data_IF_574861049018
#
_entry.id   IF_574861049018
#
_cell.length_a   1.000
_cell.length_b   1.000
_cell.length_c   1.000
_cell.angle_alpha   90.00
_cell.angle_beta   90.00
_cell.angle_gamma   90.00
#
_symmetry.space_group_name_H-M   'P 1'
#
loop_
_entity.id
_entity.type
_entity.pdbx_description
1 polymer ?
#
# COMPACT_ATOMS: atom_id res chain seq x y z
N UNK A 1 5.14 7.64 -22.27
CA UNK A 1 3.97 7.46 -21.97
C UNK A 1 4.31 6.21 -20.97
N UNK A 2 4.10 6.72 -19.78
CA UNK A 2 4.24 5.76 -18.69
C UNK A 2 2.38 4.62 -18.74
N UNK A 3 2.90 3.34 -18.67
CA UNK A 3 1.84 2.76 -18.93
C UNK A 3 0.70 2.21 -17.63
N UNK A 4 0.79 2.92 -16.98
CA UNK A 4 0.89 2.35 -15.70
C UNK A 4 -0.18 3.70 -14.54
N UNK A 5 -1.77 3.36 -14.95
CA UNK A 5 -2.47 4.10 -13.88
C UNK A 5 -2.44 3.53 -12.62
N UNK A 6 -2.06 4.31 -11.60
CA UNK A 6 -1.99 3.61 -10.62
C UNK A 6 -3.13 4.67 -9.94
N UNK A 7 -4.43 3.79 -10.39
CA UNK A 7 -5.52 4.94 -10.15
C UNK A 7 -6.12 4.07 -8.47
N UNK A 8 -5.13 5.22 -7.14
CA UNK A 8 -5.47 5.59 -6.49
C UNK A 8 -7.34 5.33 -6.37
N UNK A 9 -7.91 4.97 -4.82
CA UNK A 9 -9.14 4.56 -5.07
C UNK A 9 -10.82 5.93 -5.04
N UNK A 10 -9.88 7.21 -5.97
CA UNK A 10 -10.34 8.09 -5.97
C UNK A 10 -10.97 9.01 -7.46
N UNK A 11 -10.96 7.89 -8.21
CA UNK A 11 -11.66 7.72 -9.18
C UNK A 11 -13.35 8.28 -9.15
N UNK A 12 -13.55 8.91 -9.72
CA UNK A 12 -14.92 9.43 -9.71
C UNK A 12 -15.50 8.36 -10.09
N UNK A 13 -16.66 7.55 -9.91
CA UNK A 13 -17.30 6.55 -10.80
C UNK A 13 -17.48 7.32 -12.14
N UNK A 14 -17.63 7.10 -13.23
CA UNK A 14 -18.57 7.00 -14.23
C UNK A 14 -19.69 7.53 -13.98
N UNK A 15 -20.34 7.46 -13.05
CA UNK A 15 -22.04 8.73 -12.52
C UNK A 15 -21.62 9.84 -12.09
N UNK A 16 -19.82 10.33 -11.78
CA UNK A 16 -19.58 11.70 -11.02
C UNK A 16 -19.65 11.35 -9.74
N UNK A 17 -20.09 10.42 -8.90
CA UNK A 17 -20.01 10.18 -7.50
C UNK A 17 -18.76 10.08 -6.76
N UNK A 18 -18.32 10.26 -6.05
CA UNK A 18 -16.94 10.19 -5.27
C UNK A 18 -16.95 8.37 -5.44
N UNK A 19 -16.23 7.91 -5.11
CA UNK A 19 -15.39 6.76 -4.88
C UNK A 19 -16.01 6.57 -3.44
N UNK A 20 -16.79 4.90 -3.09
CA UNK A 20 -16.40 5.30 -1.54
C UNK A 20 -15.38 5.08 -0.58
N UNK A 21 -15.32 5.74 0.45
CA UNK A 21 -14.11 6.07 1.34
C UNK A 21 -13.37 4.88 2.10
N UNK A 22 -14.02 3.59 1.54
CA UNK A 22 -13.44 3.00 2.40
C UNK A 22 -11.63 2.40 2.30
N UNK A 23 -11.24 1.62 3.13
CA UNK A 23 -9.57 0.78 3.20
C UNK A 23 -9.74 0.08 1.76
N UNK A 24 -11.29 -0.24 1.35
CA UNK A 24 -11.21 -1.06 -0.03
C UNK A 24 -10.30 -0.31 -1.47
N UNK A 25 -9.17 -1.07 -2.20
CA UNK A 25 -8.95 -0.33 -3.20
C UNK A 25 -9.30 -0.75 -4.54
N UNK A 26 -9.95 -0.24 -5.46
CA UNK A 26 -10.00 -0.76 -7.00
C UNK A 26 -8.83 -0.85 -7.99
N UNK A 27 -8.00 -1.87 -7.97
CA UNK A 27 -6.90 -1.70 -9.16
C UNK A 27 -7.21 -1.90 -10.43
N UNK A 28 -7.05 -1.14 -11.02
CA UNK A 28 -7.50 -1.31 -12.86
C UNK A 28 -5.93 -2.26 -12.85
N UNK A 29 -6.66 -2.85 -13.93
CA UNK A 29 -5.38 -3.72 -14.98
C UNK A 29 -5.46 -3.50 -16.34
N UNK A 30 -4.07 -2.96 -17.15
CA UNK A 30 -4.72 -3.38 -18.51
C UNK A 30 -4.51 -4.96 -19.01
N UNK A 31 -4.55 -4.87 -20.62
CA UNK A 31 -4.64 -6.11 -21.13
C UNK A 31 -3.32 -7.00 -20.40
N UNK A 32 -2.07 -6.58 -20.27
CA UNK A 32 -1.37 -7.71 -19.24
C UNK A 32 -1.63 -8.28 -17.91
N UNK A 33 -2.88 -7.68 -17.33
CA UNK A 33 -3.08 -8.27 -16.22
C UNK A 33 -1.84 -8.08 -15.30
N UNK A 34 -1.18 -7.34 -15.32
CA UNK A 34 -0.60 -6.99 -14.00
C UNK A 34 -0.04 -5.23 -13.76
N UNK A 35 0.26 -4.98 -12.91
CA UNK A 35 0.37 -3.79 -12.25
C UNK A 35 1.73 -3.95 -11.44
N UNK A 36 3.09 -2.91 -12.16
CA UNK A 36 4.21 -3.30 -11.62
C UNK A 36 4.71 -1.35 -11.58
N UNK A 37 5.10 -1.36 -10.31
CA UNK A 37 5.69 -0.16 -10.68
C UNK A 37 6.46 0.35 -9.00
N UNK A 38 7.33 1.33 -9.03
CA UNK A 38 8.50 1.34 -7.55
C UNK A 38 7.91 2.88 -7.45
N UNK A 39 8.21 2.64 -5.69
CA UNK A 39 7.66 4.14 -5.05
C UNK A 39 8.57 4.49 -3.91
N UNK A 40 8.82 5.64 -3.50
CA UNK A 40 9.35 6.32 -2.35
C UNK A 40 8.33 6.39 -1.40
N UNK A 41 8.41 5.47 0.11
CA UNK A 41 6.71 5.25 0.38
C UNK A 41 7.11 5.88 1.82
N UNK A 42 6.35 6.98 2.77
CA UNK A 42 6.66 7.14 4.07
C UNK A 42 6.07 6.40 4.81
N UNK A 43 4.45 5.85 4.43
CA UNK A 43 3.45 5.49 4.73
C UNK A 43 2.30 5.03 3.65
N UNK A 44 1.70 3.72 4.12
CA UNK A 44 0.40 3.23 3.43
C UNK A 44 -0.39 3.24 4.40
N UNK A 45 -1.72 4.02 4.25
CA UNK A 45 -2.84 3.30 5.16
C UNK A 45 -2.92 1.88 5.18
N UNK A 46 -3.49 1.41 6.23
CA UNK A 46 -4.32 0.45 6.22
C UNK A 46 -4.91 0.08 5.24
N UNK A 47 -5.04 -0.91 3.94
CA UNK A 47 -6.24 -0.78 3.16
C UNK A 47 -6.10 -2.38 2.68
N UNK A 48 -6.96 -2.97 1.40
CA UNK A 48 -7.24 -4.45 1.05
C UNK A 48 -7.54 -4.51 -0.45
N UNK A 49 -7.46 -5.19 -1.52
CA UNK A 49 -7.46 -5.17 -2.49
C UNK A 49 -7.97 -6.70 -2.68
N UNK A 50 -8.61 -7.22 -4.03
CA UNK A 50 -8.76 -8.42 -4.49
C UNK A 50 -7.23 -8.76 -5.45
N UNK A 51 -6.05 -7.87 -5.70
CA UNK A 51 -4.97 -8.39 -6.05
C UNK A 51 -4.00 -8.95 -4.98
N UNK A 52 -3.31 -9.59 -5.21
CA UNK A 52 -2.32 -10.81 -4.81
C UNK A 52 -0.92 -9.69 -5.34
N UNK A 53 -0.33 -9.29 -4.20
CA UNK A 53 0.66 -8.51 -4.50
C UNK A 53 2.38 -9.23 -3.96
N UNK A 54 3.25 -8.72 -4.50
CA UNK A 54 4.83 -8.96 -4.24
C UNK A 54 5.43 -7.63 -3.90
N UNK A 55 5.25 -7.34 -2.84
CA UNK A 55 6.25 -6.06 -2.56
C UNK A 55 8.02 -6.58 -2.56
N UNK A 56 8.74 -5.72 -3.16
CA UNK A 56 10.31 -6.27 -2.78
C UNK A 56 10.66 -4.60 -2.41
N UNK A 57 11.83 -4.68 -1.27
CA UNK A 57 12.67 -3.63 -0.91
C UNK A 57 13.47 -3.17 -1.37
N UNK A 58 14.02 -2.27 -2.30
CA UNK A 58 15.00 -1.33 -2.90
C UNK A 58 16.06 -0.97 -2.07
N UNK A 59 15.55 -0.01 -1.30
CA UNK A 59 16.42 0.60 -0.16
C UNK A 59 15.73 1.00 1.03
N UNK A 60 16.33 1.07 1.86
CA UNK A 60 16.06 1.89 3.34
C UNK A 60 15.30 0.16 3.98
N UNK A 61 14.33 0.81 4.80
CA UNK A 61 13.55 -0.57 5.23
C UNK A 61 12.03 0.13 5.39
N UNK A 62 11.59 -1.20 5.93
CA UNK A 62 10.14 -1.21 6.20
C UNK A 62 9.15 -1.61 7.03
N UNK A 63 8.23 -1.11 7.76
CA UNK A 63 7.71 -2.33 8.56
C UNK A 63 6.32 -2.43 7.83
N UNK A 64 6.00 -3.78 7.91
CA UNK A 64 5.10 -4.21 6.83
C UNK A 64 4.07 -4.75 7.85
N UNK A 65 2.63 -4.42 7.43
CA UNK A 65 1.75 -5.30 8.33
C UNK A 65 0.73 -6.16 7.59
N UNK A 66 0.46 -7.10 7.78
CA UNK A 66 -0.34 -7.81 7.20
C UNK A 66 -1.48 -8.44 8.33
N UNK A 67 -2.88 -8.53 7.91
CA UNK A 67 -3.17 -8.97 8.71
C UNK A 67 -2.83 -8.72 10.53
N UNK A 68 -2.33 -9.94 11.09
CA UNK A 68 -2.30 -10.22 12.26
C UNK A 68 -0.60 -10.06 12.65
N UNK A 69 0.41 -9.80 11.33
CA UNK A 69 1.35 -10.23 11.47
C UNK A 69 2.53 -8.95 11.21
N UNK A 70 3.77 -9.06 11.25
CA UNK A 70 4.34 -7.72 11.24
C UNK A 70 5.83 -8.73 10.92
N UNK A 71 6.39 -7.69 9.78
CA UNK A 71 7.13 -7.81 9.03
C UNK A 71 8.24 -6.80 9.06
N UNK A 72 9.55 -6.62 9.94
CA UNK A 72 10.80 -6.03 9.10
C UNK A 72 11.31 -5.81 7.87
N UNK A 73 11.28 -5.49 6.65
CA UNK A 73 11.87 -5.80 5.83
C UNK A 73 12.86 -4.67 5.72
N UNK A 74 14.27 -5.13 4.98
CA UNK A 74 15.13 -4.37 4.32
C UNK A 74 15.42 -4.56 3.15
N UNK A 75 16.46 -4.09 2.39
CA UNK A 75 17.07 -3.98 1.04
C UNK A 75 17.64 -5.02 0.83
N UNK A 76 16.38 -6.01 -0.44
CA UNK A 76 16.26 -7.32 -0.95
C UNK A 76 15.97 -8.01 -0.43
N UNK A 77 15.02 -7.58 1.16
CA UNK A 77 14.11 -8.46 1.11
C UNK A 77 12.50 -8.16 0.40
N UNK A 78 11.40 -9.08 0.26
CA UNK A 78 10.49 -9.60 -0.26
C UNK A 78 9.49 -10.14 0.38
N UNK A 79 7.96 -9.57 0.36
CA UNK A 79 6.78 -10.15 0.75
C UNK A 79 6.06 -10.42 0.06
N UNK A 80 5.29 -11.44 0.46
CA UNK A 80 4.11 -11.90 -0.62
C UNK A 80 2.65 -11.75 -0.15
N UNK A 81 1.68 -11.20 -0.40
CA UNK A 81 0.55 -10.92 0.50
C UNK A 81 -0.47 -10.97 -0.67
N UNK A 82 -1.62 -11.86 0.10
CA UNK A 82 -2.61 -12.42 -0.49
C UNK A 82 -3.43 -11.54 -0.89
N UNK A 83 -4.20 -11.94 -2.19
CA UNK A 83 -5.94 -11.05 -2.31
C UNK A 83 -6.21 -11.30 -1.08
N UNK A 84 -6.96 -10.03 -1.01
CA UNK A 84 -8.19 -9.54 -0.01
C UNK A 84 -7.28 -9.17 1.95
N UNK A 85 -5.92 -10.03 1.84
CA UNK A 85 -5.70 -9.28 3.31
C UNK A 85 -5.01 -8.00 3.33
N UNK A 86 -6.08 -7.71 4.79
CA UNK A 86 -5.50 -5.79 5.21
C UNK A 86 -4.13 -5.53 5.16
N UNK A 87 -3.18 -5.09 4.92
CA UNK A 87 -2.09 -4.57 4.90
C UNK A 87 -2.03 -3.06 5.38
N UNK A 88 -0.67 -2.74 5.62
CA UNK A 88 -0.23 -1.34 5.78
C UNK A 88 1.31 -0.75 5.90
N UNK A 89 1.96 -0.40 5.53
CA UNK A 89 3.00 0.10 4.87
C UNK A 89 3.72 1.23 5.85
N UNK A 90 4.86 0.93 6.90
CA UNK A 90 5.63 2.60 7.32
C UNK A 90 7.08 1.99 6.88
N UNK A 91 7.60 3.26 6.28
CA UNK A 91 9.26 3.08 6.07
C UNK A 91 9.88 3.69 7.55
N UNK A 92 10.56 2.62 7.71
CA UNK A 92 11.91 3.01 8.76
C UNK A 92 12.88 4.63 8.92
N UNK A 93 12.71 4.43 7.69
CA UNK A 93 14.31 5.79 6.86
C UNK A 93 13.05 6.56 6.22
N UNK A 94 13.69 7.95 6.09
CA UNK A 94 13.36 8.58 4.87
C UNK A 94 14.16 8.23 3.86
N UNK A 95 13.22 8.00 2.25
CA UNK A 95 13.78 8.13 1.39
C UNK A 95 14.12 6.43 0.90
N UNK A 96 12.98 5.54 1.85
CA UNK A 96 12.85 4.61 1.42
C UNK A 96 11.84 3.94 0.32
N UNK A 97 12.62 2.68 -0.03
CA UNK A 97 12.16 2.67 -1.85
C UNK A 97 11.62 1.30 -1.90
N UNK A 98 10.88 0.74 -2.75
CA UNK A 98 9.87 -0.49 -2.86
C UNK A 98 9.71 -0.77 -4.84
N UNK A 99 9.50 -2.05 -4.81
CA UNK A 99 9.20 -2.13 -6.02
C UNK A 99 7.59 -2.90 -5.39
N UNK A 100 6.55 -3.21 -5.98
CA UNK A 100 5.69 -3.37 -5.94
C UNK A 100 4.87 -4.39 -7.37
N UNK A 101 4.44 -5.45 -7.08
CA UNK A 101 4.15 -5.99 -8.20
C UNK A 101 2.42 -6.86 -8.13
N UNK A 102 1.48 -6.31 -8.66
CA UNK A 102 0.26 -6.64 -8.27
C UNK A 102 -0.39 -8.06 -9.54
N UNK A 103 -1.04 -8.53 -8.82
CA UNK A 103 -1.38 -9.60 -9.97
C UNK A 103 -3.01 -9.50 -10.36
N UNK A 104 -3.89 -9.49 -11.53
CA UNK A 104 -5.12 -9.39 -11.56
C UNK A 104 -5.58 -10.86 -11.51
N UNK A 105 -6.88 -10.33 -10.26
CA UNK A 105 -7.37 -11.79 -10.39
C UNK A 105 -7.45 -12.72 -11.18
N UNK A 106 -8.18 -12.36 -12.31
CA UNK A 106 -8.14 -12.72 -13.57
C UNK A 106 -7.26 -13.43 -14.12
N UNK A 107 -5.80 -13.31 -13.65
CA UNK A 107 -4.67 -14.63 -14.06
C UNK A 107 -5.08 -16.05 -13.62
N UNK A 108 -5.60 -16.17 -11.91
CA UNK A 108 -5.86 -16.95 -11.70
C UNK A 108 -7.20 -17.56 -11.95
N UNK A 109 -8.34 -17.04 -13.01
CA UNK A 109 -9.95 -17.27 -12.69
C UNK A 109 -9.82 -18.49 -13.92
N UNK A 110 -8.55 -18.83 -14.80
CA UNK A 110 -8.44 -19.71 -15.50
C UNK A 110 -7.47 -20.79 -15.22
N UNK A 111 -6.59 -21.16 -14.28
CA UNK A 111 -6.20 -22.19 -13.81
C UNK A 111 -6.07 -22.89 -12.86
N UNK A 112 -7.16 -21.72 -11.48
CA UNK A 112 -7.53 -22.49 -10.23
C UNK A 112 -7.70 -21.30 -9.22
N UNK A 113 -8.36 -21.56 -7.81
CA UNK A 113 -7.89 -19.50 -7.07
C UNK A 113 -7.16 -19.60 -6.91
N UNK A 114 -6.76 -18.30 -6.70
CA UNK A 114 -5.39 -17.61 -6.35
C UNK A 114 -4.99 -18.04 -5.48
N UNK A 115 -3.44 -18.99 -5.60
CA UNK A 115 -3.23 -19.63 -4.25
C UNK A 115 -2.95 -19.05 -3.09
N UNK A 116 -3.51 -19.09 -1.66
CA UNK A 116 -2.96 -18.32 -0.39
C UNK A 116 -1.25 -18.79 -0.26
N UNK A 117 -0.35 -17.66 0.13
CA UNK A 117 0.61 -18.08 0.47
C UNK A 117 1.11 -17.75 1.25
N UNK A 118 1.76 -17.81 2.33
CA UNK A 118 2.75 -17.20 3.00
C UNK A 118 4.44 -17.35 2.89
N UNK A 119 4.95 -16.21 2.75
CA UNK A 119 6.05 -15.94 2.01
C UNK A 119 6.79 -14.60 2.27
N UNK A 120 7.88 -14.48 2.82
CA UNK A 120 8.90 -13.58 3.26
C UNK A 120 10.31 -14.09 3.43
N UNK A 121 11.04 -13.29 2.69
CA UNK A 121 12.26 -13.26 2.85
C UNK A 121 13.14 -12.53 4.20
N UNK A 122 12.43 -11.72 4.85
CA UNK A 122 12.77 -11.22 6.52
C UNK A 122 13.27 -12.19 7.12
N UNK A 123 14.20 -12.08 7.90
CA UNK A 123 14.64 -13.22 8.69
C UNK A 123 14.89 -14.57 8.16
N UNK A 124 15.15 -14.78 7.33
CA UNK A 124 15.62 -16.06 6.36
C UNK A 124 17.05 -16.13 5.98
N UNK A 125 17.24 -14.89 5.88
CA UNK A 125 18.83 -14.64 5.05
C UNK A 125 20.19 -15.28 5.34
N UNK A 126 19.99 -16.17 6.28
CA UNK A 126 21.11 -17.43 5.95
C UNK A 126 20.76 -18.87 5.67
N UNK A 127 19.86 -18.74 4.71
CA UNK A 127 19.69 -20.13 4.23
C UNK A 127 19.83 -19.92 2.49
N UNK A 128 20.42 -20.84 1.90
CA UNK A 128 21.06 -21.03 0.79
C UNK A 128 19.94 -21.01 -0.16
N UNK A 129 18.42 -22.07 0.19
CA UNK A 129 17.43 -21.89 -0.71
C UNK A 129 16.81 -20.75 -0.73
N UNK A 130 16.64 -19.67 0.12
CA UNK A 130 16.14 -18.52 0.46
C UNK A 130 16.62 -17.63 -0.96
N UNK A 131 18.02 -17.61 -0.70
CA UNK A 131 18.71 -16.68 -1.38
C UNK A 131 18.74 -17.20 -3.31
N UNK A 132 18.70 -18.56 -3.72
CA UNK A 132 18.73 -18.99 -4.69
C UNK A 132 16.92 -18.13 -5.86
N UNK A 133 16.08 -18.22 -4.21
CA UNK A 133 14.59 -18.11 -5.12
C UNK A 133 14.51 -16.22 -5.24
N UNK A 134 15.23 -15.70 -3.92
CA UNK A 134 15.71 -14.29 -3.90
C UNK A 134 15.97 -14.16 -5.88
N UNK A 135 17.35 -14.65 -6.04
CA UNK A 135 17.81 -14.25 -7.01
C UNK A 135 16.76 -14.38 -8.04
N UNK A 136 16.57 -16.23 -8.64
CA UNK A 136 15.47 -15.80 -9.35
C UNK A 136 14.52 -15.05 -9.57
N UNK A 137 13.49 -14.25 -8.40
CA UNK A 137 12.57 -13.67 -8.29
C UNK A 137 13.51 -12.23 -8.62
N UNK A 138 14.69 -12.03 -8.12
CA UNK A 138 14.94 -10.60 -9.06
C UNK A 138 15.26 -10.31 -10.66
N UNK A 139 15.65 -11.72 -11.12
CA UNK A 139 15.82 -11.86 -12.54
C UNK A 139 14.43 -11.71 -13.09
N UNK A 140 13.22 -12.26 -12.67
CA UNK A 140 12.07 -12.02 -13.02
C UNK A 140 11.05 -11.19 -13.46
N UNK A 141 11.76 -10.22 -12.43
CA UNK A 141 11.41 -8.39 -12.11
C UNK A 141 11.82 -8.14 -12.80
N UNK A 142 13.27 -8.12 -13.75
CA UNK A 142 14.20 -7.41 -14.31
C UNK A 142 13.74 -7.84 -15.76
N UNK A 143 13.16 -9.08 -16.27
CA UNK A 143 12.41 -9.24 -17.17
C UNK A 143 11.49 -8.83 -17.74
N UNK A 144 10.54 -8.31 -16.37
CA UNK A 144 9.16 -7.56 -16.42
C UNK A 144 9.27 -6.42 -17.23
N UNK A 145 10.23 -5.78 -16.43
CA UNK A 145 10.64 -4.24 -16.50
C UNK A 145 11.41 -4.01 -18.15
N UNK A 146 12.30 -4.64 -18.35
CA UNK A 146 12.85 -4.90 -19.54
C UNK A 146 11.77 -4.77 -20.75
N UNK A 147 12.05 -3.67 -22.13
CA UNK A 147 11.49 -3.72 -23.24
C UNK A 147 11.51 -5.38 -23.83
N UNK A 148 10.54 -5.99 -23.68
CA UNK A 148 10.36 -7.31 -24.03
C UNK A 148 8.83 -7.70 -24.87
N UNK A 149 8.67 -8.49 -25.80
CA UNK A 149 7.99 -8.82 -26.59
C UNK A 149 6.74 -9.07 -25.45
N UNK A 150 5.24 -8.97 -26.07
CA UNK A 150 4.30 -9.02 -25.30
C UNK A 150 4.29 -10.73 -24.62
N UNK A 151 4.47 -11.85 -25.46
CA UNK A 151 5.05 -13.55 -25.25
C UNK A 151 6.30 -13.86 -23.96
N UNK A 152 7.02 -12.50 -24.20
CA UNK A 152 8.14 -12.93 -23.27
C UNK A 152 7.47 -12.32 -21.47
N UNK A 153 6.89 -11.23 -21.80
CA UNK A 153 6.42 -10.80 -20.31
C UNK A 153 5.14 -11.59 -19.42
N UNK A 154 4.51 -12.12 -20.63
CA UNK A 154 3.64 -13.02 -20.28
C UNK A 154 4.34 -14.35 -19.28
N UNK A 155 5.16 -14.93 -20.36
CA UNK A 155 6.56 -15.99 -19.60
C UNK A 155 6.85 -15.88 -18.32
N UNK A 156 7.30 -14.27 -18.03
CA UNK A 156 7.97 -14.03 -16.85
C UNK A 156 7.04 -13.99 -16.02
N UNK A 157 5.86 -13.30 -15.91
CA UNK A 157 4.53 -13.30 -15.33
C UNK A 157 4.56 -14.77 -14.62
N UNK A 158 3.95 -15.83 -15.07
CA UNK A 158 3.96 -17.26 -15.37
C UNK A 158 4.99 -17.83 -14.06
N UNK A 159 6.25 -17.55 -14.81
CA UNK A 159 7.54 -18.15 -13.75
C UNK A 159 7.89 -17.59 -12.54
N UNK A 160 7.05 -16.29 -12.35
CA UNK A 160 7.31 -15.32 -11.37
C UNK A 160 5.93 -16.19 -10.53
N UNK A 161 5.02 -16.75 -10.71
CA UNK A 161 4.01 -16.83 -10.03
C UNK A 161 4.56 -18.28 -10.05
N UNK A 162 5.07 -19.03 -10.54
CA UNK A 162 5.65 -20.64 -10.44
C UNK A 162 6.62 -20.94 -9.06
N UNK A 163 7.96 -19.72 -9.25
CA UNK A 163 8.90 -19.45 -8.21
C UNK A 163 7.75 -19.33 -6.84
N UNK A 164 7.10 -18.43 -6.47
CA UNK A 164 6.00 -17.72 -5.56
C UNK A 164 5.34 -19.03 -5.30
N UNK A 165 4.63 -19.79 -5.96
CA UNK A 165 4.22 -21.19 -5.39
C UNK A 165 5.03 -22.51 -4.93
N UNK A 166 6.24 -22.27 -5.36
CA UNK A 166 7.36 -23.50 -5.32
C UNK A 166 7.82 -23.34 -3.99
N UNK A 167 8.24 -21.34 -3.87
CA UNK A 167 8.89 -21.34 -2.51
C UNK A 167 7.92 -21.03 -1.51
N UNK A 168 6.59 -20.80 -1.43
CA UNK A 168 5.41 -20.31 -0.87
C UNK A 168 5.30 -21.20 0.23
N UNK A 169 4.85 -21.17 1.50
CA UNK A 169 3.99 -22.47 2.13
C UNK A 169 2.99 -22.20 2.41
N UNK A 170 2.11 -22.91 2.08
CA UNK A 170 0.40 -23.08 1.88
C UNK A 170 0.10 -22.40 3.12
N UNK A 171 -1.21 -21.56 2.49
CA UNK A 171 -1.07 -20.53 3.82
C UNK A 171 -3.17 -21.11 4.22
N UNK A 172 -3.15 -22.27 5.58
CA UNK A 172 -3.95 -22.86 5.92
C UNK A 172 -4.94 -21.24 7.14
N UNK A 173 -6.03 -20.68 6.68
CA UNK A 173 -6.46 -20.01 7.61
C UNK A 173 -7.70 -20.14 8.24
N UNK A 174 -7.64 -20.65 10.01
CA UNK A 174 -8.88 -20.13 10.86
C UNK A 174 -9.64 -19.70 10.39
N UNK A 175 -10.78 -20.36 10.74
CA UNK A 175 -12.13 -19.19 10.39
C UNK A 175 -12.83 -18.38 11.51
N UNK A 176 -12.13 -18.46 12.42
CA UNK A 176 -12.04 -17.19 13.91
C UNK A 176 -11.04 -16.41 12.96
N UNK A 177 -9.93 -16.30 12.11
CA UNK A 177 -9.46 -15.12 11.90
C UNK A 177 -9.91 -14.28 10.62
N UNK A 178 -10.38 -15.29 9.49
CA UNK A 178 -11.15 -15.04 8.89
C UNK A 178 -12.67 -14.12 9.13
N UNK A 179 -13.04 -13.94 10.20
CA UNK A 179 -14.14 -13.48 11.22
C UNK A 179 -13.28 -12.06 11.33
N UNK A 180 -12.42 -12.51 12.29
CA UNK A 180 -11.79 -11.24 12.57
C UNK A 180 -11.49 -10.22 11.69
N UNK A 181 -10.96 -10.31 10.67
CA UNK A 181 -10.47 -9.81 9.30
C UNK A 181 -11.64 -9.36 8.99
N UNK A 182 -12.73 -9.65 8.27
CA UNK A 182 -14.19 -9.04 7.67
C UNK A 182 -14.37 -7.94 8.96
N UNK A 183 -14.61 -8.59 10.35
CA UNK A 183 -15.16 -7.28 11.46
C UNK A 183 -13.97 -5.94 11.42
N UNK A 184 -13.11 -6.21 11.21
CA UNK A 184 -11.87 -5.00 11.02
C UNK A 184 -11.90 -4.75 10.00
N UNK A 185 -12.25 -4.73 8.78
CA UNK A 185 -12.97 -4.50 7.46
C UNK A 185 -13.80 -3.59 7.57
N UNK A 186 -15.04 -4.11 8.06
CA UNK A 186 -16.12 -3.33 8.65
C UNK A 186 -15.78 -1.92 9.20
N UNK A 187 -14.70 -1.96 10.27
CA UNK A 187 -14.30 -0.67 10.89
C UNK A 187 -13.91 -0.02 10.57
N UNK A 188 -12.80 -0.04 9.78
CA UNK A 188 -12.30 0.71 8.99
C UNK A 188 -12.84 1.23 7.54
N UNK A 189 -14.01 0.77 6.83
CA UNK A 189 -14.71 1.27 6.23
C UNK A 189 -15.46 2.55 6.84
N UNK A 190 -16.72 1.57 8.07
CA UNK A 190 -17.23 2.62 8.89
C UNK A 190 -16.41 3.92 9.08
N UNK A 191 -15.12 4.24 9.54
CA UNK A 191 -14.15 5.60 10.14
C UNK A 191 -14.41 5.55 8.41
N UNK A 192 -13.93 5.56 7.70
CA UNK A 192 -13.66 6.15 6.30
C UNK A 192 -14.87 6.96 5.43
N UNK A 193 -16.32 6.61 6.01
CA UNK A 193 -17.30 6.61 5.37
C UNK A 193 -18.24 7.98 6.12
N UNK A 194 -17.72 8.07 7.63
CA UNK A 194 -17.93 8.86 8.99
C UNK A 194 -16.89 9.79 9.43
N UNK A 195 -15.78 9.94 8.92
CA UNK A 195 -14.45 10.18 9.20
C UNK A 195 -15.05 12.46 9.83
N UNK A 196 -15.51 12.93 8.46
CA UNK A 196 -16.13 13.65 8.54
C UNK A 196 -16.97 14.77 9.93
N UNK A 197 -17.52 13.51 10.98
CA UNK A 197 -18.81 13.46 12.01
C UNK A 197 -17.50 13.63 13.26
N UNK A 198 -18.03 14.14 14.14
CA UNK A 198 -17.76 13.10 15.53
C UNK A 198 -17.78 11.78 15.49
N UNK A 199 -17.03 10.62 15.82
CA UNK A 199 -16.76 9.19 15.73
C UNK A 199 -15.83 9.06 17.17
N UNK A 200 -16.53 7.84 17.76
CA UNK A 200 -15.98 7.32 19.12
C UNK A 200 -15.50 5.71 18.10
N UNK A 201 -14.54 5.55 19.08
CA UNK A 201 -14.32 3.42 18.97
C UNK A 201 -15.55 2.53 19.30
N UNK A 202 -16.34 3.40 20.58
CA UNK A 202 -17.20 2.52 21.01
C UNK A 202 -18.11 2.25 19.42
N UNK A 203 -18.80 3.42 19.11
CA UNK A 203 -19.80 3.46 17.77
C UNK A 203 -18.50 2.04 16.40
N UNK A 204 -17.51 2.97 16.10
CA UNK A 204 -16.91 1.83 15.56
C UNK A 204 -17.47 0.33 15.73
N UNK A 205 -16.81 -0.17 17.23
CA UNK A 205 -16.74 -1.14 17.31
C UNK A 205 -18.28 -2.00 17.65
N UNK A 206 -19.14 -1.33 17.83
CA UNK A 206 -20.39 -1.87 17.73
C UNK A 206 -20.95 -2.27 16.19
N UNK A 207 -20.69 -1.32 15.13
CA UNK A 207 -20.78 -1.35 13.74
C UNK A 207 -19.88 -2.56 13.36
N UNK A 208 -18.68 -2.51 13.75
CA UNK A 208 -18.28 -3.78 13.76
C UNK A 208 -18.16 -5.20 14.27
N UNK A 209 -19.68 -5.30 15.03
CA UNK A 209 -20.02 -6.42 15.84
C UNK A 209 -19.16 -7.08 16.86
N UNK A 210 -18.16 -5.63 17.48
CA UNK A 210 -16.93 -6.20 18.43
C UNK A 210 -17.31 -5.68 19.75
N UNK A 211 -17.02 -6.17 20.64
CA UNK A 211 -16.32 -5.39 22.05
C UNK A 211 -15.65 -4.52 21.84
N UNK A 212 -15.74 -3.04 22.56
CA UNK A 212 -14.74 -2.10 22.65
C UNK A 212 -13.36 -2.42 22.82
N UNK A 213 -13.42 -3.29 24.34
CA UNK A 213 -12.10 -3.71 24.27
C UNK A 213 -10.84 -5.15 23.22
N UNK A 214 -12.14 -5.48 22.51
CA UNK A 214 -11.64 -6.44 21.04
C UNK A 214 -11.17 -5.68 20.42
N UNK A 215 -12.42 -4.57 19.62
CA UNK A 215 -11.71 -3.75 18.64
C UNK A 215 -10.99 -3.02 18.50
N UNK A 216 -10.81 -2.35 20.17
CA UNK A 216 -9.43 -1.19 20.20
C UNK A 216 -8.11 -2.06 20.10
N UNK A 217 -7.61 -3.19 20.85
CA UNK A 217 -6.51 -4.12 20.99
C UNK A 217 -6.12 -4.86 19.02
N UNK A 218 -7.45 -5.11 18.18
CA UNK A 218 -7.23 -5.62 17.00
C UNK A 218 -6.68 -4.40 16.05
N UNK A 219 -7.67 -3.44 16.48
CA UNK A 219 -7.47 -2.32 15.77
C UNK A 219 -6.20 -1.67 15.63
N UNK A 220 -5.57 -1.34 17.06
CA UNK A 220 -4.13 -1.39 17.02
C UNK A 220 -3.02 -1.99 16.72
N UNK A 221 -3.60 -3.00 16.08
CA UNK A 221 -2.33 -3.63 16.37
C UNK A 221 -2.27 -4.14 14.74
N UNK A 222 -3.47 -3.83 13.72
CA UNK A 222 -3.65 -4.06 12.47
C UNK A 222 -3.29 -2.51 11.76
N UNK A 223 -3.67 -1.44 12.07
CA UNK A 223 -3.49 -0.12 11.84
C UNK A 223 -1.74 0.48 12.90
N UNK A 224 -1.69 -0.24 13.29
CA UNK A 224 -0.09 -0.02 14.18
C UNK A 224 -0.97 1.75 14.75
N UNK A 225 -1.64 2.55 14.54
CA UNK A 225 -1.80 3.49 15.76
C UNK A 225 -3.30 3.61 16.54
N UNK A 226 -3.19 4.04 17.43
CA UNK A 226 -4.64 4.44 17.98
C UNK A 226 -5.57 5.13 17.74
N UNK A 227 -6.93 4.88 17.76
CA UNK A 227 -8.49 5.48 16.93
C UNK A 227 -8.29 6.88 17.01
N UNK A 228 -7.62 8.20 17.59
CA UNK A 228 -7.72 8.89 17.53
C UNK A 228 -6.85 9.64 16.48
N UNK A 229 -5.39 9.16 16.65
CA UNK A 229 -4.45 9.45 15.68
C UNK A 229 -4.64 8.72 14.17
N UNK A 230 -5.37 7.43 14.32
CA UNK A 230 -5.67 7.29 12.46
C UNK A 230 -6.73 7.77 12.38
N UNK A 231 -7.91 8.16 13.09
CA UNK A 231 -8.82 9.34 12.60
C UNK A 231 -8.15 10.59 12.05
N UNK A 232 -7.37 10.99 12.97
CA UNK A 232 -6.35 12.24 12.30
C UNK A 232 -5.77 12.04 11.13
N UNK A 233 -5.19 10.82 10.73
CA UNK A 233 -4.00 10.62 9.83
C UNK A 233 -5.60 10.96 8.56
N UNK A 234 -6.48 9.58 9.00
CA UNK A 234 -8.07 10.01 7.62
C UNK A 234 -8.31 11.14 6.92
N UNK A 235 -8.51 12.15 8.00
CA UNK A 235 -8.81 13.54 8.46
C UNK A 235 -7.81 14.12 7.01
N UNK A 236 -7.03 13.90 7.87
CA UNK A 236 -5.76 15.03 7.15
C UNK A 236 -5.35 14.42 5.79
N UNK A 237 -5.53 13.56 5.78
CA UNK A 237 -5.10 12.58 4.15
C UNK A 237 -6.51 13.57 3.05
N UNK A 238 -7.37 13.62 3.92
CA UNK A 238 -8.69 13.84 3.05
C UNK A 238 -8.46 15.31 2.74
N UNK A 239 -7.85 16.07 3.81
CA UNK A 239 -7.84 17.52 4.11
C UNK A 239 -7.01 17.79 2.64
N UNK A 240 -5.47 17.15 2.73
CA UNK A 240 -4.48 17.06 1.83
C UNK A 240 -4.57 17.53 0.48
N UNK A 241 -6.03 16.11 0.15
CA UNK A 241 -6.58 16.32 -1.38
C UNK A 241 -7.28 17.71 -1.56
N UNK A 242 -7.97 17.88 -0.67
CA UNK A 242 -8.82 18.91 -0.97
C UNK A 242 -7.89 20.53 -0.81
N UNK A 243 -6.85 20.23 -0.77
CA UNK A 243 -5.67 21.23 -0.81
C UNK A 243 -5.24 21.61 -1.79
N UNK A 244 -5.22 20.07 -2.69
CA UNK A 244 -4.48 20.40 -4.13
C UNK A 244 -5.18 20.74 -4.89
N UNK A 245 -6.76 19.95 -5.06
CA UNK A 245 -7.29 19.26 -6.29
C UNK A 245 -8.59 21.09 -6.00
N UNK A 246 -8.51 21.70 -5.14
CA UNK A 246 -9.30 22.61 -4.89
C UNK A 246 -8.69 24.12 -4.51
N UNK A 247 -9.54 25.10 -4.48
CA UNK A 247 -9.37 26.44 -4.05
C UNK A 247 -10.25 27.12 -3.17
N UNK A 248 -11.03 25.52 -2.29
CA UNK A 248 -11.57 26.35 -0.94
C UNK A 248 -11.09 26.71 0.02
N UNK A 249 -11.23 27.52 0.75
CA UNK A 249 -10.69 27.92 1.96
C UNK A 249 -10.61 26.75 3.07
N UNK A 250 -9.07 27.43 3.68
CA UNK A 250 -8.69 26.05 4.61
C UNK A 250 -9.42 25.48 5.86
N UNK A 251 -9.99 27.01 6.02
CA UNK A 251 -11.42 26.81 7.38
C UNK A 251 -12.30 25.67 7.15
N UNK A 252 -12.93 26.15 5.46
CA UNK A 252 -13.70 25.02 5.25
C UNK A 252 -13.40 23.75 4.90
N UNK A 253 -12.02 23.35 4.49
CA UNK A 253 -11.60 22.43 4.52
C UNK A 253 -11.69 21.68 5.46
N UNK A 254 -11.19 22.16 6.55
CA UNK A 254 -10.97 21.89 8.13
C UNK A 254 -12.48 21.42 8.22
N UNK A 255 -13.42 21.59 8.66
CA UNK A 255 -14.54 21.62 9.42
C UNK A 255 -15.43 20.67 8.02
N UNK A 256 -14.97 20.42 6.83
CA UNK A 256 -15.13 19.48 5.77
C UNK A 256 -14.95 18.22 6.37
N UNK A 257 -13.63 17.83 6.70
CA UNK A 257 -12.77 16.86 6.65
C UNK A 257 -12.93 16.84 8.39
N UNK A 258 -14.13 17.00 9.30
CA UNK A 258 -14.58 16.46 10.40
C UNK A 258 -13.42 16.93 11.73
N UNK A 259 -12.20 18.43 11.27
CA UNK A 259 -11.87 18.55 12.30
C UNK A 259 -12.70 19.82 13.18
N UNK A 260 -12.75 19.94 14.32
CA UNK A 260 -13.43 20.83 15.37
C UNK A 260 -13.32 22.02 15.35
N UNK A 261 -11.76 22.16 15.27
CA UNK A 261 -11.83 23.72 15.32
C UNK A 261 -10.37 23.77 14.12
N UNK A 262 -10.30 24.97 13.42
CA UNK A 262 -8.61 24.75 12.51
C UNK A 262 -7.74 24.74 13.09
N UNK A 263 -7.29 24.73 14.23
CA UNK A 263 -5.60 25.20 15.09
C UNK A 263 -5.40 23.19 14.88
N UNK A 264 -6.39 22.54 15.29
CA UNK A 264 -6.29 20.59 14.93
C UNK A 264 -5.66 20.54 13.55
N UNK A 265 -6.50 20.80 12.43
CA UNK A 265 -5.73 20.66 11.06
C UNK A 265 -4.28 21.32 10.89
N UNK A 266 -4.13 22.76 11.47
CA UNK A 266 -2.96 23.08 11.91
C UNK A 266 -1.80 22.40 12.47
N UNK A 267 -2.05 21.72 13.12
CA UNK A 267 -1.63 20.89 14.16
C UNK A 267 -0.97 19.37 13.50
N UNK A 268 -1.79 19.14 13.55
CA UNK A 268 -1.80 17.75 12.47
C UNK A 268 -0.80 18.10 11.38
N UNK A 269 -0.73 18.93 10.58
CA UNK A 269 -0.26 19.16 9.32
C UNK A 269 1.18 19.39 9.61
N UNK A 270 1.68 20.48 10.51
CA UNK A 270 2.81 20.53 11.19
C UNK A 270 3.94 19.37 11.82
N UNK A 271 2.99 18.26 12.17
CA UNK A 271 3.14 17.03 12.74
C UNK A 271 3.60 16.53 11.87
N UNK A 272 2.46 15.71 10.94
CA UNK A 272 2.95 14.84 9.80
C UNK A 272 3.46 15.06 8.68
N UNK A 273 3.35 16.47 8.31
CA UNK A 273 3.35 16.75 7.00
C UNK A 273 5.20 17.89 7.30
N UNK A 274 5.29 18.32 8.56
CA UNK A 274 6.39 19.60 8.58
C UNK A 274 6.11 21.03 7.84
N UNK A 275 4.87 21.08 7.61
CA UNK A 275 4.53 22.24 6.60
C UNK A 275 3.21 22.41 7.28
N UNK A 276 2.32 23.95 7.16
CA UNK A 276 1.41 24.11 7.15
C UNK A 276 0.55 23.93 6.26
N UNK A 277 -0.81 23.92 6.32
CA UNK A 277 -2.19 23.90 5.38
C UNK A 277 -1.50 25.12 4.50
N UNK A 278 -1.52 26.22 4.20
CA UNK A 278 -0.90 27.21 3.29
C UNK A 278 -0.42 26.63 2.61
N UNK A 279 1.58 26.39 3.37
CA UNK A 279 2.30 25.67 2.43
C UNK A 279 2.06 24.93 1.51
N UNK A 280 1.49 23.98 2.10
CA UNK A 280 1.08 23.07 1.07
C UNK A 280 0.41 23.02 0.27
N UNK A 281 -0.73 23.67 0.25
CA UNK A 281 -1.40 24.44 -0.97
C UNK A 281 -0.67 25.06 -2.08
N UNK A 282 0.70 25.99 -1.59
CA UNK A 282 1.20 27.03 -2.66
C UNK A 282 2.78 25.57 -2.92
N UNK A 283 2.95 25.45 -2.27
CA UNK A 283 3.79 23.59 -3.24
C UNK A 283 3.39 23.29 -4.09
N UNK A 284 2.36 22.74 -4.03
CA UNK A 284 1.43 21.88 -5.14
C UNK A 284 0.77 22.62 -6.31
N UNK A 285 0.57 24.06 -5.99
CA UNK A 285 0.30 24.98 -7.08
C UNK A 285 0.88 25.14 -7.84
N UNK A 286 2.59 25.52 -7.24
CA UNK A 286 3.10 25.98 -7.75
C UNK A 286 4.36 24.73 -9.01
N UNK A 287 4.04 23.22 -8.78
CA UNK A 287 4.09 22.54 -8.89
C UNK A 287 3.39 21.83 -10.48
N UNK A 288 2.29 22.42 -10.63
CA UNK A 288 1.24 21.84 -11.58
C UNK A 288 1.75 22.41 -12.81
N UNK A 289 2.58 23.57 -12.36
CA UNK A 289 3.24 24.09 -14.32
C UNK A 289 4.10 23.13 -14.74
N UNK A 290 4.56 22.43 -14.00
CA UNK A 290 6.08 21.37 -14.37
C UNK A 290 6.07 19.89 -14.79
N UNK A 291 5.19 19.41 -13.67
CA UNK A 291 4.86 17.80 -13.93
C UNK A 291 3.00 17.36 -13.78
N UNK A 292 2.62 17.67 -14.91
CA UNK A 292 1.10 16.88 -15.47
C UNK A 292 1.42 15.78 -15.55
N UNK A 293 2.34 15.19 -15.38
CA UNK A 293 2.50 13.65 -15.76
C UNK A 293 3.17 12.72 -14.48
N UNK A 294 3.52 13.03 -13.62
CA UNK A 294 4.19 12.34 -12.35
C UNK A 294 2.78 12.66 -11.07
N UNK A 295 1.92 11.65 -11.13
CA UNK A 295 0.65 11.23 -10.49
C UNK A 295 1.54 11.40 -9.16
N UNK A 296 1.26 12.11 -8.35
CA UNK A 296 1.58 12.40 -6.69
C UNK A 296 0.77 11.50 -6.15
N UNK A 297 1.29 10.32 -5.93
CA UNK A 297 0.59 9.59 -4.46
C UNK A 297 0.75 10.14 -3.64
N UNK A 298 -0.13 10.62 -2.74
CA UNK A 298 0.35 11.58 -1.37
C UNK A 298 1.28 11.81 -1.09
N UNK A 299 2.30 13.20 -0.19
CA UNK A 299 3.70 12.98 0.08
C UNK A 299 4.19 12.02 0.91
N UNK A 300 2.96 11.00 0.80
CA UNK A 300 3.52 9.59 2.09
C UNK A 300 4.12 8.66 0.73
N UNK A 301 3.80 9.11 -0.73
CA UNK A 301 4.42 7.88 -1.27
C UNK A 301 4.08 8.60 -2.68
N UNK A 302 5.85 8.54 -3.63
CA UNK A 302 6.17 8.98 -4.89
C UNK A 302 6.18 8.02 -5.46
N UNK A 303 5.99 8.10 -6.83
CA UNK A 303 6.20 6.87 -8.13
C UNK A 303 7.84 7.28 -8.16
N UNK A 304 8.55 6.28 -8.55
CA UNK A 304 9.66 6.68 -9.16
C UNK A 304 9.86 5.84 -10.60
N UNK A 305 10.54 6.38 -11.59
CA UNK A 305 10.93 5.63 -12.78
C UNK A 305 11.17 4.45 -12.66
N UNK A 306 10.56 3.04 -12.78
CA UNK A 306 10.73 1.83 -13.14
C UNK A 306 12.11 1.39 -14.35
N UNK A 307 13.02 1.45 -14.28
CA UNK A 307 14.05 0.75 -15.51
C UNK A 307 15.06 -0.15 -14.50
N UNK A 308 15.74 -0.91 -15.08
CA UNK A 308 16.59 -1.46 -15.28
C UNK A 308 17.79 -1.23 -14.13
N UNK A 309 17.80 0.18 -13.99
CA UNK A 309 19.07 0.36 -13.23
C UNK A 309 18.72 0.65 -12.06
N UNK A 310 17.01 0.66 -11.51
CA UNK A 310 16.22 0.96 -10.40
C UNK A 310 16.98 -0.83 -9.82
N UNK A 311 16.36 -1.43 -10.40
CA UNK A 311 16.17 -3.25 -10.63
C UNK A 311 17.68 -3.48 -10.22
N UNK A 312 18.71 -2.69 -11.00
CA UNK A 312 19.76 -3.29 -11.00
C UNK A 312 20.56 -3.50 -9.17
N UNK A 313 19.55 -2.65 -8.52
CA UNK A 313 20.44 -2.26 -6.86
C UNK A 313 19.93 -3.03 -6.05
N UNK A 314 19.00 -4.30 -6.67
CA UNK A 314 18.42 -5.35 -5.77
C UNK A 314 20.01 -6.36 -6.17
N UNK A 315 20.39 -6.76 -7.67
CA UNK A 315 21.22 -7.35 -7.79
C UNK A 315 22.65 -7.22 -6.79
N UNK A 316 23.32 -6.10 -6.15
CA UNK A 316 23.94 -5.70 -5.25
C UNK A 316 23.69 -6.36 -3.88
N UNK A 317 22.26 -6.14 -3.34
CA UNK A 317 21.97 -6.39 -1.95
C UNK A 317 21.74 -7.98 -2.09
N UNK A 318 21.86 -9.06 -3.23
CA UNK A 318 21.37 -10.32 -3.17
C UNK A 318 23.07 -10.54 -3.43
N UNK A 319 24.57 -9.90 -2.86
CA UNK A 319 25.31 -10.82 -3.04
C UNK A 319 25.72 -11.79 -1.62
N UNK A 320 26.10 -12.54 -2.05
CA UNK A 320 26.06 -13.98 -0.75
C UNK A 320 27.50 -13.45 -0.17
N UNK A 321 26.66 -13.49 1.52
CA UNK A 321 27.46 -13.25 3.25
C UNK A 321 29.12 -14.06 3.20
N UNK A 322 29.17 -14.90 1.79
CA UNK A 322 30.59 -15.52 1.72
C UNK A 322 31.49 -14.85 0.98
N UNK A 323 31.18 -13.16 0.87
CA UNK A 323 32.12 -12.85 0.02
C UNK A 323 33.17 -11.83 0.71
N UNK A 324 32.48 -11.71 2.47
CA UNK A 324 33.44 -10.92 3.06
C UNK A 324 33.91 -11.84 4.13
#
# INVERSE_FOLDING_TARGET
MFPFSVTHPRQVTQSGQPATNSGYELIAFDAEKLNVFAAEVRYCEPHWHPAPELITVLHGGFTLAVGQREWQLCAGDMLYINAEEVHSLSAEMPGSQLVTVQFSPGLFDEMHPSPRLEWCTAGRIAQSVDWQVRKRLTALLQQLVDNRTPFQRIAAIYLLLDALVTAGEPQEREESSLREESMIKKGIDYINLHYDRPLTLSEVAEHSGMSYSWFSRLFKRVSRYNFKEYLTLVRLNKARNLLRDTRTPITEISHSCGFQEHKYLIAAFNKYCGLTPTEYRKRFVSRQNVLDQQLALGEDCVCLPLNGQLLARLAVSNQSPSAL
#
